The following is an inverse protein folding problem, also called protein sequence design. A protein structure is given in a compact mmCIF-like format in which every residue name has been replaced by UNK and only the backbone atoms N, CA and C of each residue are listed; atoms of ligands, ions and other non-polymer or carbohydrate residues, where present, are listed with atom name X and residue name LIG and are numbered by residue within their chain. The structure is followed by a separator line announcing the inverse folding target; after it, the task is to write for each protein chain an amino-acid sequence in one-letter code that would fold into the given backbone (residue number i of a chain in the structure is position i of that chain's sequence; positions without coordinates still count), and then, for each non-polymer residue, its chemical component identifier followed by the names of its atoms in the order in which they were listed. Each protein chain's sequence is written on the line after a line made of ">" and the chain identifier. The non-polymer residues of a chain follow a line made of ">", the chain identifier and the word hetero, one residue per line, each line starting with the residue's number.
data_IF_105547681936
#
_entry.id   IF_105547681936
#
_cell.length_a   1.000
_cell.length_b   1.000
_cell.length_c   1.000
_cell.angle_alpha   90.00
_cell.angle_beta   90.00
_cell.angle_gamma   90.00
#
_symmetry.space_group_name_H-M   'P 1'
#
loop_
_entity.id
_entity.type
_entity.pdbx_description
1 polymer ?
#
# COMPACT_ATOMS: atom_id res chain seq x y z
N UNK A 1 -16.18 7.56 -6.94
CA UNK A 1 -17.20 7.82 -8.46
C UNK A 1 -16.41 8.34 -9.53
N UNK A 2 -15.45 8.84 -9.87
CA UNK A 2 -14.44 8.66 -11.65
C UNK A 2 -14.46 7.49 -11.97
N UNK A 3 -14.27 6.40 -11.08
CA UNK A 3 -14.08 4.83 -11.65
C UNK A 3 -16.08 4.76 -12.47
N UNK A 4 -16.63 5.10 -11.89
CA UNK A 4 -18.16 4.77 -12.02
C UNK A 4 -18.47 5.67 -13.15
N UNK A 5 -18.10 6.91 -13.66
CA UNK A 5 -18.49 7.12 -14.82
C UNK A 5 -17.32 6.77 -16.01
N UNK A 6 -15.80 6.17 -15.76
CA UNK A 6 -15.25 5.31 -16.60
C UNK A 6 -15.75 4.30 -17.03
N UNK A 7 -16.30 3.42 -15.96
CA UNK A 7 -17.29 2.02 -16.28
C UNK A 7 -18.49 2.13 -17.03
N UNK A 8 -19.25 3.45 -16.96
CA UNK A 8 -20.36 3.85 -17.52
C UNK A 8 -19.93 4.26 -18.86
N UNK A 9 -19.14 5.11 -19.66
CA UNK A 9 -18.63 5.57 -20.41
C UNK A 9 -18.00 4.32 -21.21
N UNK A 10 -17.53 2.98 -20.74
CA UNK A 10 -17.24 1.57 -21.45
C UNK A 10 -18.12 0.49 -21.23
N UNK A 11 -19.54 1.33 -20.92
CA UNK A 11 -20.37 0.12 -20.74
C UNK A 11 -20.01 -0.81 -20.09
N UNK A 12 -19.38 -0.84 -19.10
CA UNK A 12 -19.37 -2.10 -18.45
C UNK A 12 -19.84 -2.20 -17.38
N UNK A 13 -21.22 -1.70 -17.20
CA UNK A 13 -22.13 -1.40 -15.78
C UNK A 13 -23.61 -1.87 -16.70
N UNK A 14 -24.81 -2.12 -15.25
CA UNK A 14 -26.19 -1.95 -15.47
C UNK A 14 -26.33 -0.56 -15.04
N UNK A 15 -26.37 0.54 -16.10
CA UNK A 15 -27.03 1.41 -15.97
C UNK A 15 -28.04 2.09 -16.91
N UNK A 16 -29.35 2.73 -16.59
CA UNK A 16 -29.73 3.19 -17.47
C UNK A 16 -29.49 4.08 -17.99
N UNK A 17 -30.29 4.67 -19.41
CA UNK A 17 -29.73 5.84 -19.90
C UNK A 17 -30.16 7.23 -19.07
N UNK A 18 -29.35 8.37 -19.36
CA UNK A 18 -28.86 9.33 -18.24
C UNK A 18 -29.61 10.52 -18.92
N UNK A 19 -30.41 11.31 -18.09
CA UNK A 19 -30.97 12.70 -18.44
C UNK A 19 -29.60 13.32 -18.61
N UNK A 20 -29.30 13.56 -19.99
CA UNK A 20 -28.33 14.09 -20.74
C UNK A 20 -28.24 15.37 -20.44
N UNK A 21 -29.50 16.43 -20.74
CA UNK A 21 -29.55 17.93 -20.90
C UNK A 21 -29.81 18.22 -19.40
N UNK A 22 -30.06 17.28 -18.61
CA UNK A 22 -30.06 18.04 -16.83
C UNK A 22 -28.60 17.56 -16.43
N UNK A 23 -27.99 16.33 -16.74
CA UNK A 23 -26.85 16.23 -15.84
C UNK A 23 -25.57 17.43 -16.54
N UNK A 24 -25.99 17.64 -17.45
CA UNK A 24 -25.23 18.17 -18.71
C UNK A 24 -25.30 20.27 -18.10
N UNK A 25 -26.70 20.32 -17.73
CA UNK A 25 -26.94 21.53 -17.21
C UNK A 25 -26.42 21.84 -16.20
N UNK A 26 -26.22 20.59 -15.13
CA UNK A 26 -25.91 20.56 -13.57
C UNK A 26 -24.38 20.86 -13.64
N UNK A 27 -23.87 20.13 -14.57
CA UNK A 27 -22.90 20.57 -14.84
C UNK A 27 -21.79 21.62 -14.83
N UNK A 28 -22.46 22.14 -15.89
CA UNK A 28 -22.51 24.29 -16.29
C UNK A 28 -22.32 24.93 -14.74
N UNK A 29 -23.54 24.79 -13.82
CA UNK A 29 -24.18 25.10 -13.18
C UNK A 29 -22.56 25.37 -11.84
N UNK A 30 -22.03 23.88 -11.85
CA UNK A 30 -21.43 23.69 -10.87
C UNK A 30 -20.48 24.51 -11.44
N UNK A 31 -19.49 24.55 -12.05
CA UNK A 31 -18.63 25.09 -12.63
C UNK A 31 -18.87 26.17 -12.32
N UNK A 32 -19.76 27.46 -12.78
CA UNK A 32 -20.20 28.44 -12.97
C UNK A 32 -19.73 29.02 -11.54
N UNK A 33 -20.49 28.57 -10.02
CA UNK A 33 -20.33 28.18 -8.90
C UNK A 33 -19.19 27.72 -8.49
N UNK A 34 -18.20 26.76 -8.70
CA UNK A 34 -17.06 26.80 -8.50
C UNK A 34 -15.87 27.68 -8.86
N UNK A 35 -16.40 28.33 -9.78
CA UNK A 35 -15.61 29.67 -10.62
C UNK A 35 -16.02 30.69 -9.69
N UNK A 36 -17.07 31.39 -9.22
CA UNK A 36 -17.59 32.32 -8.47
C UNK A 36 -17.10 31.68 -6.90
N UNK A 37 -16.46 30.32 -6.44
CA UNK A 37 -16.51 30.51 -5.13
C UNK A 37 -14.86 30.66 -5.49
N UNK A 38 -14.22 29.91 -6.41
CA UNK A 38 -12.44 30.56 -6.16
C UNK A 38 -12.32 32.32 -6.60
N UNK A 39 -13.04 32.85 -7.01
CA UNK A 39 -13.17 34.33 -7.38
C UNK A 39 -13.30 35.07 -6.03
N UNK A 40 -13.96 34.46 -5.41
CA UNK A 40 -14.82 34.98 -4.05
C UNK A 40 -13.23 34.64 -2.79
N UNK A 41 -12.51 35.11 -2.50
CA UNK A 41 -11.37 34.69 -1.59
C UNK A 41 -11.21 33.31 -1.66
N UNK A 42 -10.66 32.57 -3.03
CA UNK A 42 -10.42 31.12 -3.02
C UNK A 42 -11.14 30.33 -1.97
N UNK A 43 -12.25 30.57 -1.95
CA UNK A 43 -13.70 29.86 -0.66
C UNK A 43 -13.47 28.38 -1.53
N UNK A 44 -12.55 27.73 -0.84
CA UNK A 44 -12.50 25.95 -0.77
C UNK A 44 -13.55 25.22 -0.64
N UNK A 45 -13.78 25.55 0.73
CA UNK A 45 -14.92 25.00 1.51
C UNK A 45 -15.94 25.41 0.34
N UNK A 46 -16.47 26.34 -0.29
CA UNK A 46 -17.71 25.95 -0.53
C UNK A 46 -17.91 25.71 -2.21
N UNK A 47 -16.73 26.04 -2.96
CA UNK A 47 -16.48 25.08 -4.35
C UNK A 47 -16.41 23.53 -3.79
N UNK A 48 -15.86 22.89 -3.28
CA UNK A 48 -16.14 21.97 -2.69
C UNK A 48 -17.46 21.11 -2.42
N UNK A 49 -18.21 22.14 -1.58
CA UNK A 49 -19.35 21.56 -1.51
C UNK A 49 -20.43 21.68 -3.21
N UNK A 50 -20.20 22.66 -3.65
CA UNK A 50 -20.72 22.13 -4.97
C UNK A 50 -19.84 21.33 -5.98
N UNK A 51 -19.17 20.76 -5.85
CA UNK A 51 -18.80 19.86 -6.52
C UNK A 51 -19.16 18.25 -5.81
N UNK A 52 -19.26 18.29 -4.74
CA UNK A 52 -20.07 16.95 -3.80
C UNK A 52 -21.68 16.80 -4.26
N UNK A 53 -21.83 18.20 -4.38
CA UNK A 53 -23.94 17.99 -4.89
C UNK A 53 -23.87 17.42 -6.23
N UNK A 54 -22.40 17.78 -7.07
CA UNK A 54 -22.92 17.09 -8.38
C UNK A 54 -21.79 15.83 -8.17
N UNK A 55 -21.23 15.87 -7.38
CA UNK A 55 -20.79 13.91 -7.59
C UNK A 55 -22.01 13.16 -6.67
N UNK A 56 -22.66 13.69 -6.17
CA UNK A 56 -24.09 13.06 -5.50
C UNK A 56 -25.52 13.19 -6.95
N UNK A 57 -25.45 14.15 -7.87
CA UNK A 57 -26.12 13.82 -8.43
C UNK A 57 -26.06 13.34 -9.47
N UNK A 58 -24.96 12.80 -10.26
CA UNK A 58 -24.14 12.34 -10.81
C UNK A 58 -24.60 10.83 -10.30
N UNK A 59 -23.93 10.62 -8.95
CA UNK A 59 -24.12 9.03 -8.62
C UNK A 59 -25.33 8.24 -8.36
N UNK A 60 -26.26 9.15 -7.93
CA UNK A 60 -27.99 8.90 -8.07
C UNK A 60 -28.31 8.73 -9.30
N UNK A 61 -28.08 9.47 -10.37
CA UNK A 61 -28.17 9.17 -11.52
C UNK A 61 -27.58 7.71 -12.61
N UNK A 62 -26.52 7.62 -11.89
CA UNK A 62 -25.67 5.97 -12.38
C UNK A 62 -26.04 5.20 -11.30
N UNK A 63 -26.79 5.57 -10.62
CA UNK A 63 -27.19 4.38 -9.70
C UNK A 63 -28.56 3.68 -9.87
N UNK A 64 -29.61 4.38 -10.91
CA UNK A 64 -31.04 4.15 -10.95
C UNK A 64 -30.38 2.32 -11.85
N UNK A 65 -31.56 1.32 -11.24
CA UNK A 65 -31.23 0.16 -12.64
C UNK A 65 -32.26 0.09 -13.35
N UNK A 66 -32.31 -0.33 -14.83
CA UNK A 66 -33.09 -0.59 -15.72
C UNK A 66 -34.03 -1.77 -15.28
N UNK A 67 -35.40 -1.41 -15.08
CA UNK A 67 -36.78 -2.35 -15.62
C UNK A 67 -36.36 -3.41 -16.64
N UNK A 68 -36.44 -4.72 -16.99
CA UNK A 68 -36.65 -4.95 -18.09
C UNK A 68 -36.96 -4.94 -19.14
N UNK A 69 -36.40 -4.52 -20.42
CA UNK A 69 -36.50 -3.84 -21.69
C UNK A 69 -36.09 -2.41 -21.95
N UNK A 70 -35.33 -2.49 -21.99
CA UNK A 70 -34.82 -0.59 -22.51
C UNK A 70 -33.92 -0.48 -23.79
N UNK A 71 -33.83 -1.42 -24.92
CA UNK A 71 -32.57 -1.07 -25.89
C UNK A 71 -32.37 0.32 -26.35
N UNK A 72 -32.39 1.24 -25.03
CA UNK A 72 -31.54 2.53 -25.82
C UNK A 72 -30.21 2.79 -25.96
N UNK A 73 -29.91 3.86 -27.02
CA UNK A 73 -28.70 4.25 -26.96
C UNK A 73 -28.15 5.15 -26.23
N UNK A 74 -26.83 4.47 -25.14
CA UNK A 74 -26.74 5.39 -24.05
C UNK A 74 -25.81 6.46 -24.54
N UNK A 75 -26.31 7.56 -23.84
CA UNK A 75 -25.43 8.61 -24.16
C UNK A 75 -24.34 8.82 -23.38
N UNK A 76 -23.06 8.48 -23.87
CA UNK A 76 -21.93 8.58 -22.86
C UNK A 76 -20.99 9.87 -22.66
N UNK A 77 -21.46 10.79 -23.68
CA UNK A 77 -20.83 12.42 -23.47
C UNK A 77 -20.90 13.36 -21.95
N UNK A 78 -22.07 13.13 -21.55
CA UNK A 78 -22.39 14.20 -20.20
C UNK A 78 -21.76 13.28 -19.21
N UNK A 79 -21.81 12.36 -18.84
CA UNK A 79 -21.12 11.75 -18.08
C UNK A 79 -19.27 11.37 -18.17
N UNK A 80 -18.82 11.59 -18.81
CA UNK A 80 -17.43 11.54 -19.34
C UNK A 80 -17.01 13.10 -19.20
N UNK A 81 -17.74 14.04 -19.70
CA UNK A 81 -17.64 15.56 -19.29
C UNK A 81 -17.39 15.38 -17.85
N UNK A 82 -18.20 15.01 -17.03
CA UNK A 82 -18.41 15.18 -15.85
C UNK A 82 -16.88 14.55 -15.05
N UNK A 83 -16.44 13.05 -15.42
CA UNK A 83 -15.60 12.76 -15.30
C UNK A 83 -14.50 13.49 -15.44
N UNK A 84 -14.11 13.67 -16.79
CA UNK A 84 -13.00 14.34 -16.61
C UNK A 84 -13.25 16.15 -16.01
N UNK A 85 -14.30 16.29 -15.88
CA UNK A 85 -14.34 18.13 -14.99
C UNK A 85 -13.97 18.09 -13.38
N UNK A 86 -14.08 16.49 -13.05
CA UNK A 86 -13.74 16.08 -11.73
C UNK A 86 -12.54 16.01 -11.53
N UNK A 87 -11.67 15.32 -12.61
CA UNK A 87 -10.38 14.90 -12.84
C UNK A 87 -9.61 16.32 -12.59
N UNK A 88 -9.69 17.23 -13.75
CA UNK A 88 -9.23 18.22 -13.76
C UNK A 88 -8.94 19.15 -12.63
N UNK A 89 -9.89 19.29 -11.78
CA UNK A 89 -10.33 20.10 -10.74
C UNK A 89 -9.20 19.21 -9.68
N UNK A 90 -10.03 18.35 -9.47
CA UNK A 90 -9.38 17.56 -8.31
C UNK A 90 -7.53 17.41 -8.87
N UNK A 91 -6.90 17.48 -10.22
CA UNK A 91 -5.65 17.84 -10.44
C UNK A 91 -5.10 19.15 -10.35
N UNK A 92 -6.01 20.16 -10.41
CA UNK A 92 -5.71 21.66 -10.16
C UNK A 92 -5.77 21.94 -8.78
N UNK A 93 -6.34 21.73 -7.84
CA UNK A 93 -6.51 21.44 -6.51
C UNK A 93 -5.32 20.01 -5.95
N UNK A 94 -4.52 19.82 -6.63
CA UNK A 94 -3.15 19.03 -6.04
C UNK A 94 -3.41 17.31 -5.09
N UNK A 95 -4.60 17.25 -5.43
CA UNK A 95 -4.93 16.00 -5.13
C UNK A 95 -4.83 14.71 -5.79
N UNK A 96 -4.09 15.03 -7.01
CA UNK A 96 -3.20 14.04 -7.51
C UNK A 96 -1.71 13.74 -7.09
N UNK A 97 -0.87 14.96 -6.25
CA UNK A 97 -0.03 14.55 -5.80
C UNK A 97 0.24 13.60 -4.17
N UNK A 98 -1.00 13.19 -3.92
CA UNK A 98 -1.14 12.55 -2.43
C UNK A 98 -1.48 11.29 -3.54
N UNK A 99 -2.19 10.82 -4.54
CA UNK A 99 -2.44 9.57 -5.38
C UNK A 99 -0.84 8.85 -6.01
N UNK A 100 -0.12 9.90 -6.61
CA UNK A 100 1.15 9.28 -6.94
C UNK A 100 1.88 8.90 -6.09
N UNK A 101 2.31 9.78 -5.07
CA UNK A 101 3.11 9.20 -3.41
C UNK A 101 2.55 8.13 -2.83
N UNK A 102 1.13 8.06 -2.84
CA UNK A 102 0.31 6.71 -2.26
C UNK A 102 0.56 5.43 -3.02
N UNK A 103 0.60 5.60 -4.03
CA UNK A 103 0.77 4.33 -5.08
C UNK A 103 2.03 4.23 -5.65
N UNK A 104 3.00 4.75 -5.60
CA UNK A 104 4.46 4.67 -5.78
C UNK A 104 4.90 3.54 -4.42
N UNK A 105 4.79 4.74 -3.02
CA UNK A 105 5.09 4.25 -1.79
C UNK A 105 4.79 3.01 -1.65
N UNK A 106 3.58 2.33 -1.80
CA UNK A 106 2.59 0.97 -1.52
C UNK A 106 3.42 -0.03 -2.33
N UNK A 107 3.91 0.53 -4.26
CA UNK A 107 3.82 -0.61 -5.08
C UNK A 107 5.69 -0.63 -4.52
N UNK A 108 6.44 0.19 -4.43
CA UNK A 108 7.87 0.07 -3.42
C UNK A 108 7.94 -0.46 -2.59
N UNK A 109 7.19 -0.26 -1.41
CA UNK A 109 6.65 -1.03 -0.43
C UNK A 109 6.76 -2.86 -0.62
N UNK A 110 5.94 -2.98 -1.50
CA UNK A 110 5.36 -4.47 -1.92
C UNK A 110 6.49 -4.69 -2.57
N UNK A 111 7.28 -4.04 -3.38
CA UNK A 111 8.09 -4.97 -4.17
C UNK A 111 9.34 -5.04 -3.06
N UNK A 112 9.25 -4.41 -2.22
CA UNK A 112 10.54 -4.19 -1.57
C UNK A 112 10.33 -5.79 -0.15
N UNK A 113 9.13 -5.91 0.11
CA UNK A 113 8.59 -7.04 0.56
C UNK A 113 8.95 -8.41 -0.04
N UNK A 114 8.46 -8.66 -1.53
CA UNK A 114 8.87 -9.37 -2.28
C UNK A 114 9.85 -10.08 -2.52
N UNK A 115 11.05 -9.10 -2.25
CA UNK A 115 12.39 -9.33 -2.93
C UNK A 115 13.11 -9.57 -1.57
N UNK A 116 12.26 -8.77 -0.58
CA UNK A 116 13.11 -9.95 1.36
C UNK A 116 12.39 -10.80 1.19
N UNK A 117 11.45 -11.60 0.81
CA UNK A 117 10.32 -12.98 0.56
C UNK A 117 11.11 -13.53 -0.09
N UNK A 118 11.72 -13.53 -1.39
CA UNK A 118 12.17 -14.31 -2.39
C UNK A 118 13.74 -14.42 -1.97
N UNK A 119 14.40 -13.44 -0.96
CA UNK A 119 16.13 -13.55 -0.72
C UNK A 119 15.58 -14.34 0.75
N UNK A 120 14.29 -14.22 1.65
CA UNK A 120 14.67 -15.17 2.64
C UNK A 120 14.17 -16.40 2.40
N UNK A 121 13.50 -16.58 1.59
CA UNK A 121 12.80 -17.81 1.13
C UNK A 121 14.04 -19.20 0.10
N UNK A 122 14.79 -18.39 -0.55
CA UNK A 122 15.94 -18.87 -1.11
C UNK A 122 17.46 -19.30 -0.38
N UNK A 123 17.41 -18.66 1.04
CA UNK A 123 18.53 -18.90 2.42
C UNK A 123 18.25 -19.75 2.90
N UNK A 124 16.51 -19.93 2.97
CA UNK A 124 16.02 -21.17 3.92
C UNK A 124 16.21 -22.78 3.13
N UNK A 125 15.83 -22.55 1.99
CA UNK A 125 15.91 -23.95 1.01
C UNK A 125 17.59 -24.03 1.13
N UNK A 126 18.32 -23.41 1.08
CA UNK A 126 20.21 -24.01 0.90
C UNK A 126 20.37 -24.39 2.50
N UNK A 127 19.90 -22.93 3.46
CA UNK A 127 19.99 -23.91 4.75
C UNK A 127 19.60 -25.69 5.04
N UNK A 128 18.14 -25.47 4.94
CA UNK A 128 17.43 -26.74 5.02
C UNK A 128 18.09 -27.94 4.35
N UNK A 129 18.63 -27.54 2.90
CA UNK A 129 19.25 -28.36 1.99
C UNK A 129 20.70 -28.85 2.66
N UNK A 130 21.66 -28.20 2.91
CA UNK A 130 22.35 -28.39 3.64
C UNK A 130 22.58 -28.87 5.32
N UNK A 131 21.49 -28.83 5.94
CA UNK A 131 20.78 -29.88 7.13
C UNK A 131 20.30 -30.96 6.75
N UNK A 132 19.74 -31.24 5.37
CA UNK A 132 19.35 -32.90 5.49
C UNK A 132 20.60 -33.75 5.53
N UNK A 133 20.53 -34.26 6.88
CA UNK A 133 21.72 -35.44 6.88
C UNK A 133 21.05 -36.59 6.18
N UNK A 134 19.74 -36.77 6.22
CA UNK A 134 19.25 -37.82 5.20
C UNK A 134 19.56 -38.12 3.78
N UNK A 135 18.80 -36.85 3.13
CA UNK A 135 19.43 -37.28 1.59
C UNK A 135 20.70 -37.60 1.17
N UNK A 136 22.12 -36.97 2.19
CA UNK A 136 23.38 -37.10 1.90
C UNK A 136 23.81 -38.36 2.22
N UNK A 137 23.21 -38.96 3.83
CA UNK A 137 23.55 -40.39 3.91
C UNK A 137 23.12 -41.42 2.65
N UNK A 138 22.02 -41.37 2.77
CA UNK A 138 21.22 -42.02 1.14
C UNK A 138 21.95 -42.19 -0.38
N UNK A 139 22.33 -40.81 -0.26
CA UNK A 139 23.20 -41.26 -1.92
C UNK A 139 24.51 -41.38 -1.79
N UNK A 140 25.19 -41.21 -0.59
CA UNK A 140 26.26 -41.61 0.13
C UNK A 140 26.46 -43.00 -0.17
N UNK A 141 25.45 -43.35 0.27
CA UNK A 141 25.13 -45.48 0.40
C UNK A 141 25.15 -45.82 -1.31
N UNK A 142 24.13 -45.29 -2.09
CA UNK A 142 23.89 -45.56 -3.22
C UNK A 142 25.39 -45.69 -3.71
N UNK A 143 26.75 -45.01 -3.26
CA UNK A 143 27.58 -45.20 -3.78
C UNK A 143 29.00 -45.58 -3.21
N UNK A 144 28.47 -46.61 -1.87
CA UNK A 144 29.17 -47.33 -1.34
C UNK A 144 29.73 -47.05 -0.47
N UNK A 145 29.57 -45.46 0.34
CA UNK A 145 30.02 -44.75 1.07
C UNK A 145 29.61 -44.96 2.57
N UNK A 146 30.31 -44.96 3.75
CA UNK A 146 29.89 -45.42 5.09
C UNK A 146 28.90 -44.34 5.34
N UNK A 147 28.47 -44.28 6.46
CA UNK A 147 26.98 -43.34 7.17
C UNK A 147 27.98 -42.38 7.53
N UNK A 148 29.09 -42.49 8.70
CA UNK A 148 29.80 -41.58 9.30
C UNK A 148 30.97 -40.96 8.51
N UNK A 149 31.33 -41.50 7.44
CA UNK A 149 32.51 -40.73 6.02
C UNK A 149 31.22 -39.58 5.89
N UNK A 150 30.24 -40.30 5.33
CA UNK A 150 29.32 -39.64 4.81
C UNK A 150 28.69 -38.13 5.16
N UNK A 151 28.32 -38.27 6.55
CA UNK A 151 27.97 -37.52 7.47
C UNK A 151 29.63 -36.21 7.68
N UNK A 152 30.46 -36.81 8.16
CA UNK A 152 31.98 -36.03 7.99
C UNK A 152 31.67 -34.89 7.02
N UNK A 153 32.12 -35.74 5.65
CA UNK A 153 31.88 -35.38 4.23
C UNK A 153 30.61 -34.02 4.12
N UNK A 154 29.47 -34.19 4.78
CA UNK A 154 28.65 -33.24 4.61
C UNK A 154 28.92 -31.96 5.39
N UNK A 155 29.38 -32.12 6.57
CA UNK A 155 30.01 -31.17 7.44
C UNK A 155 30.83 -30.64 6.92
N UNK A 156 31.72 -30.86 6.36
CA UNK A 156 32.76 -30.30 5.54
C UNK A 156 32.46 -29.63 4.29
N UNK A 157 31.45 -30.30 3.38
CA UNK A 157 31.28 -29.43 1.99
C UNK A 157 29.77 -28.45 2.00
N UNK A 158 29.13 -28.86 3.39
CA UNK A 158 28.15 -27.69 3.18
C UNK A 158 28.50 -26.34 4.23
N UNK A 159 29.67 -26.63 4.91
CA UNK A 159 30.09 -25.66 5.59
C UNK A 159 30.23 -23.94 4.70
N UNK A 160 30.82 -24.01 3.59
CA UNK A 160 30.56 -22.57 2.90
C UNK A 160 29.17 -22.27 2.96
N UNK A 161 28.45 -22.97 2.38
CA UNK A 161 26.97 -22.70 2.60
C UNK A 161 26.25 -22.30 3.36
N UNK A 162 26.56 -23.34 4.68
CA UNK A 162 26.27 -22.22 5.79
C UNK A 162 26.62 -21.38 6.19
N UNK A 163 28.20 -20.76 5.99
CA UNK A 163 28.78 -19.67 6.18
C UNK A 163 28.05 -18.74 4.98
N UNK A 164 27.84 -18.64 4.12
CA UNK A 164 26.52 -17.65 3.04
C UNK A 164 25.41 -17.60 3.30
N UNK A 165 24.79 -18.49 4.13
CA UNK A 165 23.11 -18.09 4.58
C UNK A 165 23.43 -17.53 5.68
N UNK A 166 24.28 -17.45 6.38
CA UNK A 166 24.76 -16.46 7.39
C UNK A 166 25.10 -15.48 7.74
N UNK A 167 26.05 -15.11 6.60
CA UNK A 167 26.76 -13.53 6.10
C UNK A 167 24.60 -13.10 5.16
N UNK A 168 24.09 -13.67 4.46
CA UNK A 168 22.79 -12.82 4.21
C UNK A 168 22.26 -12.62 5.90
N UNK A 169 22.16 -13.66 6.13
CA UNK A 169 21.18 -12.69 7.67
C UNK A 169 21.95 -11.68 8.16
N UNK A 170 23.23 -11.67 8.15
CA UNK A 170 23.89 -10.27 8.97
C UNK A 170 23.82 -9.09 7.98
N UNK A 171 23.72 -9.47 6.82
CA UNK A 171 23.90 -7.77 5.65
C UNK A 171 22.26 -8.12 5.26
N UNK A 172 21.62 -8.68 5.49
CA UNK A 172 19.84 -7.98 5.48
C UNK A 172 19.93 -7.44 6.72
N UNK A 173 20.55 -7.59 7.81
CA UNK A 173 20.50 -6.98 9.08
C UNK A 173 20.64 -5.69 9.26
N UNK A 174 22.41 -5.99 8.84
CA UNK A 174 23.14 -4.61 8.96
C UNK A 174 22.59 -3.16 7.42
N UNK A 175 22.38 -3.64 6.66
CA UNK A 175 22.42 -3.00 4.71
C UNK A 175 21.02 -2.59 5.35
N UNK A 176 19.88 -3.59 5.10
CA UNK A 176 18.30 -3.63 5.40
C UNK A 176 17.46 -2.88 6.36
N UNK A 177 17.90 -3.32 7.48
CA UNK A 177 17.10 -2.88 8.49
C UNK A 177 16.36 -4.30 8.68
N UNK A 178 16.78 -5.21 8.26
CA UNK A 178 15.51 -6.65 8.19
C UNK A 178 16.29 -7.35 9.16
N UNK A 179 15.54 -8.14 10.24
CA UNK A 179 16.01 -9.16 11.11
C UNK A 179 15.21 -10.58 10.26
N UNK A 180 16.11 -11.37 10.39
CA UNK A 180 15.17 -12.83 9.83
C UNK A 180 15.26 -13.59 11.34
N UNK A 181 13.98 -14.07 11.57
CA UNK A 181 13.96 -15.58 12.86
C UNK A 181 13.63 -16.70 11.60
N UNK A 182 14.80 -17.65 12.28
CA UNK A 182 13.99 -19.17 12.20
C UNK A 182 13.49 -19.97 12.92
N UNK A 183 11.93 -20.15 12.52
CA UNK A 183 10.94 -21.07 13.42
C UNK A 183 11.08 -22.22 12.58
N UNK A 184 10.07 -22.88 13.82
CA UNK A 184 9.75 -24.41 13.48
C UNK A 184 9.45 -24.64 11.63
N UNK A 185 7.72 -23.64 11.80
CA UNK A 185 7.45 -23.79 10.10
C UNK A 185 8.36 -23.02 8.89
N UNK A 186 9.09 -22.30 9.22
CA UNK A 186 10.11 -21.48 8.76
C UNK A 186 10.81 -20.60 8.69
N UNK A 187 11.28 -19.63 8.00
CA UNK A 187 11.81 -18.50 8.53
C UNK A 187 10.56 -16.92 7.91
N UNK A 188 11.28 -16.44 9.25
CA UNK A 188 10.06 -15.20 9.08
C UNK A 188 10.78 -13.88 9.13
N UNK A 189 10.53 -12.54 8.57
CA UNK A 189 10.87 -11.49 8.95
C UNK A 189 10.41 -10.33 9.14
N UNK A 190 11.35 -9.30 9.78
CA UNK A 190 10.52 -7.74 10.40
C UNK A 190 11.38 -6.79 10.05
N UNK A 191 11.17 -5.64 9.58
CA UNK A 191 11.52 -4.61 9.35
C UNK A 191 12.00 -4.07 10.68
N UNK A 192 13.62 -3.63 11.41
CA UNK A 192 13.60 -3.19 12.55
C UNK A 192 13.83 -1.62 12.58
N UNK A 193 12.96 -0.76 13.10
CA UNK A 193 13.21 0.67 13.12
C UNK A 193 13.94 1.43 13.98
N UNK A 194 15.17 1.35 13.78
CA UNK A 194 16.14 2.20 14.94
C UNK A 194 15.46 2.59 16.20
N UNK A 195 15.53 2.54 17.15
CA UNK A 195 15.13 3.53 18.23
C UNK A 195 16.31 4.57 18.21
N UNK A 196 16.40 5.44 17.44
CA UNK A 196 17.43 6.79 17.18
C UNK A 196 16.42 7.76 17.10
N UNK A 197 15.27 8.33 17.81
CA UNK A 197 14.37 9.39 17.52
C UNK A 197 13.16 9.38 18.41
N UNK A 198 13.30 9.09 19.66
CA UNK A 198 12.26 9.37 20.72
C UNK A 198 13.31 10.28 21.67
N UNK A 199 13.52 11.41 21.68
CA UNK A 199 13.49 12.32 22.49
C UNK A 199 12.59 12.30 23.67
N UNK A 200 12.28 11.32 24.89
CA UNK A 200 11.22 11.59 25.67
C UNK A 200 11.40 12.88 26.15
N UNK A 201 9.88 13.79 25.95
CA UNK A 201 9.58 14.70 26.73
C UNK A 201 10.20 14.74 27.74
N UNK A 202 11.32 15.68 28.52
CA UNK A 202 11.39 16.26 30.42
C UNK A 202 9.86 16.72 30.29
N UNK A 203 9.32 16.04 31.64
CA UNK A 203 8.27 15.94 32.30
C UNK A 203 9.11 17.08 33.31
N UNK A 204 9.04 18.37 32.83
CA UNK A 204 9.11 19.65 34.30
C UNK A 204 7.87 19.84 34.76
N UNK A 205 7.62 18.63 35.92
CA UNK A 205 6.54 19.20 37.08
C UNK A 205 7.68 19.51 38.27
N UNK A 206 7.80 20.83 38.24
CA UNK A 206 8.34 21.73 39.26
C UNK A 206 7.46 21.07 40.84
N UNK A 207 8.33 20.68 41.58
CA UNK A 207 8.03 20.47 42.57
C UNK A 207 8.18 22.03 43.78
N UNK A 208 6.75 22.18 43.83
CA UNK A 208 6.23 23.35 44.66
C UNK A 208 6.57 22.51 45.98
N UNK A 209 7.46 23.01 46.75
CA UNK A 209 7.55 22.57 48.32
C UNK A 209 6.73 24.04 49.05
N UNK A 210 6.06 23.95 49.63
CA UNK A 210 5.14 24.85 50.62
C UNK A 210 6.89 25.59 51.86
N UNK A 211 6.77 26.94 51.96
CA UNK A 211 7.62 27.00 53.17
C UNK A 211 6.85 26.59 54.45
N UNK A 212 7.47 26.39 55.57
CA UNK A 212 6.74 26.60 56.23
C UNK A 212 7.85 27.60 57.33
N UNK A 213 8.15 28.42 57.49
CA UNK A 213 8.27 29.32 58.35
C UNK A 213 8.15 28.81 60.26
N UNK A 214 8.98 28.97 61.06
CA UNK A 214 8.75 29.77 61.91
C UNK A 214 9.24 29.78 63.48
N UNK A 215 9.65 30.94 64.32
CA UNK A 215 11.23 31.65 64.27
C UNK A 215 11.39 31.11 65.68
N UNK A 216 12.78 31.70 66.00
CA UNK A 216 13.34 32.01 67.75
C UNK A 216 13.07 31.57 68.65
#
# INVERSE_FOLDING_TARGET
>A
MIQRCETYVHGQGDCINVPEAELYERLQLTRKAVEKAFSDDFNTPQALANVMRLIKFTNQVLGRKEGENSVTVRSCAPVAAVGVYLKRLMSQLGADAGKKMATEGNETTVQFHRAVDTVVSARAKIRDFAKDKKHFVNVAGEHGIPEKTATKLMQSVCKPLWDITDSIRHDMLSAANVQIKDGIDGSTWSVVHSKKDVKKPEDQSTKDKGGNSKPS
#
